data_IF_774502900247
#
_entry.id   IF_774502900247
#
_cell.length_a   1.000
_cell.length_b   1.000
_cell.length_c   1.000
_cell.angle_alpha   90.00
_cell.angle_beta   90.00
_cell.angle_gamma   90.00
#
_symmetry.space_group_name_H-M   'P 1'
#
loop_
_entity.id
_entity.type
_entity.pdbx_description
1 polymer ?
#
# COMPACT_ATOMS: atom_id res chain seq x y z
N UNK A 1 8.83 30.52 -3.14
CA UNK A 1 10.29 29.76 -3.87
C UNK A 1 9.85 30.17 -5.52
N UNK A 2 10.40 31.16 -6.07
CA UNK A 2 10.45 31.18 -7.77
C UNK A 2 11.33 30.84 -8.32
N UNK A 3 10.91 30.54 -9.56
CA UNK A 3 12.13 29.44 -10.57
C UNK A 3 13.49 30.08 -10.23
N UNK A 4 14.66 29.27 -10.44
CA UNK A 4 15.57 29.30 -9.70
C UNK A 4 15.91 29.36 -8.63
N UNK A 5 15.56 29.68 -7.52
CA UNK A 5 15.71 29.72 -6.61
C UNK A 5 16.03 28.51 -5.63
N UNK A 6 16.84 28.58 -4.87
CA UNK A 6 17.44 27.17 -4.14
C UNK A 6 16.93 27.12 -2.78
N UNK A 7 16.53 25.92 -2.32
CA UNK A 7 17.28 25.64 -0.34
C UNK A 7 17.91 25.06 -0.27
N UNK A 8 18.97 25.20 0.37
CA UNK A 8 20.07 24.65 0.92
C UNK A 8 20.11 24.54 2.07
N UNK A 9 21.43 23.58 3.05
CA UNK A 9 21.62 23.19 4.05
C UNK A 9 23.27 22.93 3.88
N UNK A 10 23.78 23.41 4.93
CA UNK A 10 25.38 23.58 5.22
C UNK A 10 25.62 22.64 5.91
N UNK A 11 25.56 21.34 6.39
CA UNK A 11 26.22 20.77 7.97
C UNK A 11 26.78 21.46 8.25
N UNK A 12 28.32 21.65 7.67
CA UNK A 12 29.74 21.87 7.86
C UNK A 12 29.48 23.68 8.97
N UNK A 13 28.81 24.08 7.92
CA UNK A 13 28.64 25.85 8.70
C UNK A 13 27.21 25.97 9.98
N UNK A 14 26.40 25.02 9.45
CA UNK A 14 24.97 25.15 9.93
C UNK A 14 23.92 26.10 9.61
N UNK A 15 24.30 26.61 8.00
CA UNK A 15 23.45 27.80 7.54
C UNK A 15 22.47 26.52 6.57
N UNK A 16 21.19 27.37 6.57
CA UNK A 16 20.31 27.20 5.57
C UNK A 16 19.18 27.93 5.53
N UNK A 17 19.28 27.58 3.84
CA UNK A 17 17.95 28.56 3.06
C UNK A 17 16.94 27.82 3.24
N UNK A 18 16.05 27.88 3.92
CA UNK A 18 14.36 27.48 4.24
C UNK A 18 12.98 28.29 3.54
N UNK A 19 12.17 27.66 3.50
CA UNK A 19 10.52 28.25 3.47
C UNK A 19 10.33 28.45 4.64
N UNK A 20 9.57 29.55 5.29
CA UNK A 20 8.77 29.95 6.13
C UNK A 20 7.03 29.77 5.80
N UNK A 21 6.14 29.36 6.44
CA UNK A 21 4.97 29.26 6.15
C UNK A 21 4.64 31.38 6.99
N UNK A 22 3.48 31.59 6.21
CA UNK A 22 2.51 32.65 6.50
C UNK A 22 2.17 32.11 8.09
N UNK A 23 1.76 32.85 9.00
CA UNK A 23 1.08 32.64 10.39
C UNK A 23 -0.07 32.38 10.14
N UNK A 24 -0.98 33.44 8.87
CA UNK A 24 -2.30 33.16 8.47
C UNK A 24 -1.85 33.73 6.84
N UNK A 25 -3.96 33.31 6.86
CA UNK A 25 -4.18 33.92 5.59
C UNK A 25 -3.72 34.91 5.12
N UNK A 26 -4.15 36.22 6.22
CA UNK A 26 -3.61 37.57 5.84
C UNK A 26 -3.03 38.30 6.83
N UNK A 27 -1.72 37.47 7.84
CA UNK A 27 -0.52 37.53 8.57
C UNK A 27 0.30 36.97 7.58
N UNK A 28 1.35 37.89 6.83
CA UNK A 28 2.66 37.59 6.47
C UNK A 28 4.02 37.16 7.48
N UNK A 29 3.39 37.41 8.51
CA UNK A 29 4.50 37.16 9.74
C UNK A 29 5.11 35.64 9.89
N UNK A 30 6.12 35.53 10.48
CA UNK A 30 6.63 34.27 10.71
C UNK A 30 5.60 33.19 11.02
N UNK A 31 5.23 31.91 10.44
CA UNK A 31 4.51 31.22 11.38
C UNK A 31 5.30 30.10 11.78
N UNK A 32 4.46 28.56 12.21
CA UNK A 32 4.70 27.56 12.73
C UNK A 32 5.60 26.76 11.61
N UNK A 33 5.45 26.59 10.76
CA UNK A 33 5.88 25.82 10.01
C UNK A 33 7.15 26.07 8.54
N UNK A 34 7.89 25.49 8.70
CA UNK A 34 9.23 25.83 7.79
C UNK A 34 9.99 24.65 6.70
N UNK A 35 9.72 24.74 5.39
CA UNK A 35 10.78 23.54 4.67
C UNK A 35 11.82 23.57 4.11
N UNK A 36 12.52 22.71 4.13
CA UNK A 36 13.90 23.08 3.46
C UNK A 36 14.36 21.13 3.11
N UNK A 37 15.68 21.14 3.35
CA UNK A 37 16.44 20.16 2.62
C UNK A 37 17.49 19.88 4.04
N UNK A 38 17.29 18.58 4.63
CA UNK A 38 18.27 17.99 5.18
C UNK A 38 19.38 17.18 4.73
N UNK A 39 20.33 17.39 5.32
CA UNK A 39 21.93 17.20 4.03
C UNK A 39 22.76 15.76 5.17
N UNK A 40 21.84 14.73 5.52
CA UNK A 40 22.24 13.70 6.09
C UNK A 40 23.04 12.81 4.81
N UNK A 41 23.29 11.45 5.18
CA UNK A 41 24.33 10.59 4.30
C UNK A 41 23.23 10.30 2.67
N UNK A 42 21.70 10.35 3.41
CA UNK A 42 20.86 10.40 2.20
C UNK A 42 19.93 12.17 2.29
N UNK A 43 20.22 12.55 0.98
CA UNK A 43 19.05 13.83 0.70
C UNK A 43 17.81 13.92 0.67
N UNK A 44 16.94 14.07 1.68
CA UNK A 44 15.88 14.79 1.69
C UNK A 44 15.12 15.69 1.96
N UNK A 45 13.93 16.02 1.59
CA UNK A 45 13.16 17.18 2.02
C UNK A 45 12.19 17.30 3.41
N UNK A 46 12.15 17.80 3.96
CA UNK A 46 11.41 17.86 5.54
C UNK A 46 10.68 19.23 5.20
N UNK A 47 9.42 18.92 5.96
CA UNK A 47 8.39 20.47 6.54
C UNK A 47 8.57 20.04 7.86
N UNK A 48 9.48 21.05 8.60
CA UNK A 48 9.30 20.90 10.50
C UNK A 48 7.97 21.99 10.62
N UNK A 49 7.15 21.48 12.10
CA UNK A 49 6.33 21.97 12.83
C UNK A 49 7.24 22.88 14.24
N UNK A 50 7.23 23.66 13.89
CA UNK A 50 7.89 23.99 15.62
C UNK A 50 9.04 23.42 15.35
N UNK A 51 10.26 22.95 14.75
CA UNK A 51 11.57 22.63 15.02
C UNK A 51 11.31 20.66 14.75
N UNK A 52 10.16 20.66 14.56
CA UNK A 52 9.88 18.97 14.98
C UNK A 52 9.87 18.50 13.82
N UNK A 53 9.73 17.36 13.15
CA UNK A 53 9.26 16.68 11.65
C UNK A 53 8.13 16.76 11.48
N UNK A 54 7.02 17.34 10.83
CA UNK A 54 5.62 17.14 10.19
C UNK A 54 5.74 16.23 8.89
N UNK A 55 6.41 16.34 7.44
CA UNK A 55 6.53 15.66 6.77
C UNK A 55 7.92 15.51 5.93
N UNK A 56 7.80 14.21 5.49
CA UNK A 56 9.53 13.82 5.43
C UNK A 56 9.07 13.25 3.64
N UNK A 57 10.34 14.00 2.71
CA UNK A 57 10.31 13.27 1.46
C UNK A 57 10.12 11.64 1.05
N UNK A 58 11.13 11.37 2.19
CA UNK A 58 12.50 10.34 1.62
C UNK A 58 13.46 10.63 0.78
N UNK A 59 14.41 9.81 0.50
CA UNK A 59 15.47 9.56 0.06
C UNK A 59 15.25 9.98 -1.24
N UNK A 60 16.03 10.95 -1.87
CA UNK A 60 16.28 11.50 -3.29
C UNK A 60 17.20 10.06 -4.02
N UNK A 61 16.69 9.42 -5.41
CA UNK A 61 16.90 8.55 -6.19
C UNK A 61 17.67 9.04 -7.62
N UNK A 62 18.11 10.28 -7.18
CA UNK A 62 18.36 10.96 -8.68
C UNK A 62 17.43 11.30 -9.67
N UNK A 63 16.06 11.49 -9.34
CA UNK A 63 15.00 11.74 -10.27
C UNK A 63 13.99 12.00 -9.60
N UNK A 64 13.92 11.67 -8.52
CA UNK A 64 12.72 11.81 -7.34
C UNK A 64 13.10 11.75 -6.20
N UNK A 65 11.84 12.05 -5.29
CA UNK A 65 11.97 11.73 -3.95
C UNK A 65 10.92 10.42 -3.94
N UNK A 66 11.52 9.39 -3.43
CA UNK A 66 10.62 8.24 -3.19
C UNK A 66 9.18 8.79 -2.04
N UNK A 67 8.95 8.64 -0.89
CA UNK A 67 7.90 9.49 -0.77
C UNK A 67 6.96 10.35 -1.39
N UNK A 68 7.38 11.16 -2.45
CA UNK A 68 6.91 12.24 -2.78
C UNK A 68 5.99 11.53 -4.03
N UNK A 69 4.67 11.79 -3.78
CA UNK A 69 3.79 11.41 -4.73
C UNK A 69 3.79 12.08 -6.20
N UNK A 70 3.41 10.39 -7.05
CA UNK A 70 3.49 10.39 -8.31
C UNK A 70 2.57 11.74 -9.49
N UNK A 71 3.28 12.78 -9.37
CA UNK A 71 2.84 13.60 -10.77
C UNK A 71 3.97 13.25 -11.93
N UNK A 72 3.83 12.74 -12.81
CA UNK A 72 4.74 12.53 -13.69
C UNK A 72 5.20 13.95 -14.16
N UNK A 73 4.60 14.57 -14.28
CA UNK A 73 4.76 16.12 -14.99
C UNK A 73 5.85 17.14 -13.69
N UNK A 74 5.46 16.48 -12.58
CA UNK A 74 6.31 17.26 -11.93
C UNK A 74 7.59 16.91 -11.54
N UNK A 75 8.12 15.98 -11.99
CA UNK A 75 9.14 15.29 -11.97
C UNK A 75 10.38 16.05 -12.58
N UNK A 76 10.31 16.63 -13.52
CA UNK A 76 11.59 17.38 -13.77
C UNK A 76 11.62 18.00 -13.93
N UNK A 77 10.83 19.83 -12.94
CA UNK A 77 10.95 20.41 -12.01
C UNK A 77 11.48 20.85 -11.23
N UNK A 78 12.00 20.32 -10.64
CA UNK A 78 12.72 20.19 -9.30
C UNK A 78 14.59 19.29 -9.36
N UNK A 79 15.17 19.77 -9.05
CA UNK A 79 16.96 19.15 -9.06
C UNK A 79 17.40 19.24 -7.50
N UNK A 80 18.44 18.15 -6.93
CA UNK A 80 18.76 18.00 -5.91
C UNK A 80 20.45 18.26 -6.39
N UNK A 81 20.82 18.99 -5.81
CA UNK A 81 22.71 18.76 -6.53
C UNK A 81 23.49 19.12 -5.00
N UNK A 82 24.27 18.28 -5.16
CA UNK A 82 25.26 18.63 -4.00
C UNK A 82 26.19 19.36 -4.36
N UNK A 83 26.92 20.25 -3.68
CA UNK A 83 27.89 21.18 -4.10
C UNK A 83 29.21 20.58 -3.42
N UNK A 84 30.32 20.84 -3.80
CA UNK A 84 31.70 20.80 -3.48
C UNK A 84 32.17 21.21 -2.29
N UNK A 85 31.39 22.61 -1.70
CA UNK A 85 31.32 22.49 -0.24
C UNK A 85 30.76 21.76 0.69
N UNK A 86 29.76 20.94 0.40
CA UNK A 86 29.48 19.67 1.12
C UNK A 86 27.85 20.51 1.39
N UNK A 87 27.72 21.20 0.44
CA UNK A 87 25.99 21.98 1.03
C UNK A 87 25.49 21.23 0.08
N UNK A 88 24.01 20.72 0.33
CA UNK A 88 22.79 20.25 -0.36
C UNK A 88 21.87 21.15 -0.90
N UNK A 89 21.55 21.25 -1.88
CA UNK A 89 20.33 22.04 -2.61
C UNK A 89 19.16 21.32 -3.50
N UNK A 90 17.95 22.25 -3.26
CA UNK A 90 16.76 21.76 -4.18
C UNK A 90 16.82 22.58 -5.19
N UNK A 91 16.88 22.76 -5.94
CA UNK A 91 16.67 23.57 -6.87
C UNK A 91 15.28 23.69 -7.50
N UNK A 92 14.72 24.66 -7.92
CA UNK A 92 13.30 24.52 -8.83
C UNK A 92 13.74 25.34 -10.10
N UNK A 93 13.63 24.08 -11.29
CA UNK A 93 13.84 24.38 -12.47
C UNK A 93 12.48 25.03 -13.36
N UNK A 94 11.02 24.95 -12.93
CA UNK A 94 9.90 24.98 -13.73
C UNK A 94 9.69 26.08 -14.08
N UNK A 95 9.29 26.70 -15.29
CA UNK A 95 9.13 27.87 -16.53
C UNK A 95 7.88 28.80 -16.15
N UNK A 96 7.92 29.79 -16.50
CA UNK A 96 6.28 30.82 -16.63
C UNK A 96 5.75 30.70 -15.82
N UNK A 97 5.21 31.93 -15.01
CA UNK A 97 3.93 31.51 -13.71
C UNK A 97 3.76 30.89 -12.74
N UNK A 98 4.63 30.21 -12.25
CA UNK A 98 4.25 29.36 -11.52
C UNK A 98 5.56 29.74 -9.81
N UNK A 99 5.23 29.41 -9.08
CA UNK A 99 5.85 29.29 -7.62
C UNK A 99 5.61 28.45 -6.75
N UNK A 100 6.46 27.94 -5.69
CA UNK A 100 6.21 26.86 -4.76
C UNK A 100 6.51 28.07 -3.23
N UNK A 101 4.78 27.06 -2.73
CA UNK A 101 4.58 27.99 -1.33
C UNK A 101 4.50 27.03 -0.31
N UNK A 102 4.78 26.86 0.76
CA UNK A 102 5.01 26.65 2.19
C UNK A 102 3.45 27.62 3.10
N UNK A 103 2.29 26.32 2.70
CA UNK A 103 0.79 27.33 3.09
C UNK A 103 1.48 26.81 4.66
N UNK A 104 0.10 27.48 5.09
CA UNK A 104 0.12 28.16 6.78
C UNK A 104 -0.39 26.73 7.59
N UNK A 105 -1.03 25.65 6.64
CA UNK A 105 -1.15 24.39 7.39
C UNK A 105 0.02 23.21 6.82
N UNK A 106 1.19 23.53 6.45
CA UNK A 106 2.57 23.47 6.57
C UNK A 106 2.51 22.12 5.40
N UNK A 107 1.67 22.25 4.23
CA UNK A 107 1.69 21.94 2.86
C UNK A 107 2.91 22.37 2.50
N UNK A 108 3.78 21.81 1.45
CA UNK A 108 4.28 23.16 -0.14
C UNK A 108 3.54 22.44 -1.04
N UNK A 109 3.21 22.93 -1.78
CA UNK A 109 2.83 23.77 -3.18
C UNK A 109 3.09 24.04 -3.94
N UNK A 110 3.21 23.52 -4.82
CA UNK A 110 4.04 24.20 -6.79
C UNK A 110 2.31 24.59 -7.24
N UNK A 111 2.71 25.72 -7.42
CA UNK A 111 0.96 26.44 -8.11
C UNK A 111 1.61 27.06 -9.53
N UNK A 112 0.55 27.35 -10.29
CA UNK A 112 0.89 28.03 -11.35
C UNK A 112 -0.54 29.22 -11.69
N UNK A 113 0.08 29.89 -12.47
CA UNK A 113 -1.08 30.98 -13.37
C UNK A 113 -2.02 30.34 -14.10
N UNK A 114 -3.13 30.33 -14.16
CA UNK A 114 -4.15 29.97 -15.07
C UNK A 114 -4.58 31.60 -15.93
N UNK A 115 -4.24 31.62 -17.16
CA UNK A 115 -4.66 32.83 -17.54
C UNK A 115 -5.76 32.76 -17.83
N UNK A 116 -6.40 32.07 -18.41
CA UNK A 116 -8.30 32.21 -18.85
C UNK A 116 -8.79 32.38 -17.75
N UNK A 117 -8.34 31.42 -16.00
CA UNK A 117 -9.31 31.37 -15.12
C UNK A 117 -8.76 32.70 -14.32
N UNK A 118 -7.88 33.36 -14.22
CA UNK A 118 -7.16 34.26 -13.51
C UNK A 118 -7.10 33.74 -12.33
N UNK A 119 -6.58 32.84 -11.94
CA UNK A 119 -6.51 31.69 -10.87
C UNK A 119 -5.20 31.22 -10.66
N UNK A 120 -4.45 31.11 -9.25
CA UNK A 120 -3.56 30.46 -9.28
C UNK A 120 -3.65 29.22 -9.09
N UNK A 121 -3.51 27.93 -9.65
CA UNK A 121 -3.84 26.48 -9.47
C UNK A 121 -2.85 25.59 -8.93
N UNK A 122 -2.68 24.85 -7.99
CA UNK A 122 -1.87 23.89 -7.58
C UNK A 122 -1.85 22.67 -8.19
N UNK A 123 -0.73 22.46 -9.27
CA UNK A 123 0.00 21.51 -9.66
C UNK A 123 0.12 20.29 -8.92
N UNK A 124 0.99 20.29 -7.89
CA UNK A 124 1.62 19.68 -7.26
C UNK A 124 1.47 19.72 -5.60
N UNK A 125 1.09 18.71 -5.10
CA UNK A 125 1.31 19.20 -3.23
C UNK A 125 2.34 17.82 -2.69
N UNK A 126 2.95 18.65 -1.77
CA UNK A 126 4.38 17.23 -1.19
C UNK A 126 2.78 16.21 0.19
N UNK A 127 1.95 16.84 0.90
CA UNK A 127 1.15 15.85 1.16
C UNK A 127 0.03 15.52 0.55
N UNK A 128 -0.78 14.12 -0.15
CA UNK A 128 -2.00 14.05 -0.24
C UNK A 128 -3.19 13.53 0.49
N UNK A 129 -1.93 12.37 1.67
CA UNK A 129 -3.31 11.69 2.82
C UNK A 129 -2.05 12.12 4.24
N UNK A 130 -3.66 11.72 5.30
CA UNK A 130 -2.86 11.70 6.39
C UNK A 130 -1.69 10.72 7.06
N UNK A 131 -1.42 9.63 5.87
CA UNK A 131 0.24 9.19 5.79
C UNK A 131 1.27 9.61 5.58
N UNK A 132 0.68 10.78 5.19
CA UNK A 132 2.06 11.76 4.24
C UNK A 132 2.63 12.39 6.26
N UNK A 133 1.73 12.67 7.18
CA UNK A 133 2.27 13.35 8.28
C UNK A 133 3.46 12.52 8.76
N UNK A 134 4.17 12.86 8.99
CA UNK A 134 5.16 12.47 9.54
C UNK A 134 5.24 11.50 10.97
N UNK A 135 5.32 10.09 11.03
CA UNK A 135 5.22 9.00 12.16
C UNK A 135 4.10 8.61 12.17
N UNK A 136 2.94 8.68 11.69
CA UNK A 136 1.33 8.73 11.69
C UNK A 136 1.78 7.43 12.63
N UNK A 137 1.93 6.38 12.35
CA UNK A 137 1.77 4.92 12.36
C UNK A 137 2.48 4.55 13.80
N UNK A 138 3.19 5.14 13.93
CA UNK A 138 4.64 4.79 15.11
C UNK A 138 5.92 4.08 14.94
N UNK A 139 6.73 4.24 15.55
CA UNK A 139 7.60 3.10 15.34
C UNK A 139 7.47 1.48 14.99
N UNK A 140 7.68 1.54 13.74
CA UNK A 140 7.95 -0.31 13.22
C UNK A 140 6.43 -0.50 12.88
N UNK A 141 5.44 1.04 12.98
CA UNK A 141 4.23 0.75 12.12
C UNK A 141 4.45 1.12 10.45
N UNK A 142 3.23 0.56 9.56
CA UNK A 142 3.63 1.18 8.27
C UNK A 142 1.98 1.77 8.02
N UNK A 143 1.59 3.19 7.71
CA UNK A 143 0.91 3.74 6.75
C UNK A 143 0.45 3.40 5.64
N UNK A 144 -0.82 2.86 5.36
CA UNK A 144 -1.56 2.90 3.69
C UNK A 144 -2.38 3.52 4.19
N UNK A 145 -2.78 4.64 3.00
CA UNK A 145 -4.26 5.28 3.12
C UNK A 145 -5.17 4.78 2.48
N UNK A 146 -4.77 3.70 1.86
CA UNK A 146 -5.97 2.51 0.88
C UNK A 146 -6.16 1.44 1.62
N UNK A 147 -5.91 1.40 3.33
CA UNK A 147 -6.46 0.31 3.84
C UNK A 147 -7.40 0.74 5.12
N UNK A 148 -8.04 0.12 5.81
CA UNK A 148 -8.93 0.43 7.24
C UNK A 148 -8.62 -0.37 8.09
N UNK A 149 -8.03 -0.10 9.24
CA UNK A 149 -7.60 1.00 9.58
C UNK A 149 -6.27 1.49 8.48
N UNK A 150 -5.48 2.61 8.65
CA UNK A 150 -4.41 3.44 7.76
C UNK A 150 -3.37 2.88 8.23
N UNK A 151 -3.34 2.27 9.48
CA UNK A 151 -1.82 2.02 10.21
C UNK A 151 -1.74 0.16 10.39
N UNK A 152 -0.80 -0.04 10.03
CA UNK A 152 -0.74 -1.50 10.43
C UNK A 152 0.66 -1.63 11.50
N UNK A 153 0.99 -2.89 12.15
CA UNK A 153 2.06 -3.49 11.94
C UNK A 153 2.98 -3.50 10.85
N UNK A 154 4.51 -3.64 10.74
CA UNK A 154 5.43 -4.17 9.70
C UNK A 154 5.34 -5.96 9.68
N UNK A 155 5.77 -6.75 9.10
CA UNK A 155 5.36 -8.19 9.24
C UNK A 155 6.58 -8.48 9.99
N UNK A 156 6.09 -9.38 10.86
CA UNK A 156 6.98 -9.65 12.56
C UNK A 156 6.65 -8.90 13.29
N UNK A 157 6.11 -7.57 13.21
CA UNK A 157 5.62 -6.92 14.46
C UNK A 157 4.52 -6.83 15.41
N UNK A 158 4.16 -6.50 16.19
CA UNK A 158 2.68 -6.46 16.59
C UNK A 158 2.89 -5.22 17.55
N UNK A 159 1.48 -4.94 17.48
CA UNK A 159 1.06 -3.80 18.69
C UNK A 159 2.02 -3.92 20.36
N UNK A 160 2.43 -2.65 20.24
CA UNK A 160 3.02 -2.39 22.02
C UNK A 160 1.98 -2.26 22.87
N UNK A 161 0.65 -1.67 22.70
CA UNK A 161 -0.65 -1.62 22.88
C UNK A 161 -1.68 -1.84 22.56
N UNK A 162 -2.23 -3.09 22.72
CA UNK A 162 -3.16 -3.27 22.07
C UNK A 162 -4.65 -2.35 22.32
N UNK A 163 -4.39 -1.70 23.41
CA UNK A 163 -6.05 -1.26 23.68
C UNK A 163 -5.78 -0.03 22.79
N UNK A 164 -4.71 0.74 23.04
CA UNK A 164 -4.20 1.69 22.07
C UNK A 164 -4.95 1.28 20.10
N UNK A 165 -4.07 0.48 19.92
CA UNK A 165 -4.66 0.44 18.91
C UNK A 165 -5.53 0.12 18.23
N UNK A 166 -6.41 -0.77 19.09
CA UNK A 166 -8.13 -0.94 18.99
C UNK A 166 -8.87 0.22 18.43
N UNK A 167 -8.32 1.47 19.33
CA UNK A 167 -9.25 2.71 19.17
C UNK A 167 -8.36 3.31 18.39
N UNK A 168 -7.79 3.01 17.46
CA UNK A 168 -6.65 3.78 16.44
C UNK A 168 -5.92 4.65 16.88
N UNK A 169 -5.31 4.65 17.98
CA UNK A 169 -4.09 5.46 18.46
C UNK A 169 -3.16 4.48 18.18
N UNK A 170 -1.89 5.15 17.68
CA UNK A 170 -0.84 4.46 16.80
C UNK A 170 0.49 4.75 17.19
N UNK A 171 0.26 5.89 18.74
CA UNK A 171 1.43 6.80 18.58
C UNK A 171 2.63 5.69 19.58
N UNK A 172 2.08 4.51 20.57
CA UNK A 172 3.23 3.32 20.89
C UNK A 172 4.08 2.97 20.49
N UNK A 173 3.43 2.65 18.41
CA UNK A 173 4.20 1.55 17.52
C UNK A 173 3.68 0.62 17.99
N UNK A 174 4.97 -0.06 17.32
CA UNK A 174 4.82 -1.87 17.15
C UNK A 174 6.21 -2.39 18.01
N UNK A 175 6.09 -3.23 18.56
CA UNK A 175 7.42 -4.14 18.57
C UNK A 175 7.35 -5.64 18.37
N UNK A 176 8.65 -6.15 18.10
CA UNK A 176 9.04 -7.45 17.51
C UNK A 176 8.33 -8.57 17.91
N UNK A 177 7.18 -9.20 17.37
CA UNK A 177 6.95 -10.50 17.65
C UNK A 177 7.89 -11.59 18.37
N UNK A 178 9.20 -11.96 17.63
CA UNK A 178 10.13 -13.01 18.14
C UNK A 178 11.55 -12.05 18.20
N UNK A 179 12.39 -12.26 19.27
CA UNK A 179 13.68 -11.75 19.21
C UNK A 179 14.48 -12.34 17.93
N UNK A 180 15.36 -11.50 18.08
CA UNK A 180 16.23 -11.82 16.95
C UNK A 180 17.20 -13.09 17.43
N UNK A 181 17.95 -13.75 16.54
CA UNK A 181 19.21 -14.61 17.34
C UNK A 181 20.34 -14.46 17.10
N UNK A 182 21.02 -13.24 16.17
CA UNK A 182 22.11 -12.35 16.20
C UNK A 182 22.92 -12.52 17.30
N UNK A 183 24.36 -13.63 17.01
CA UNK A 183 24.81 -13.46 18.36
C UNK A 183 25.24 -14.60 19.28
N UNK A 184 24.31 -15.59 18.97
CA UNK A 184 24.22 -16.79 20.44
C UNK A 184 24.13 -18.11 19.53
N UNK A 185 25.54 -18.00 18.26
CA UNK A 185 25.70 -18.85 17.76
C UNK A 185 27.25 -19.47 18.86
N UNK A 186 27.00 -19.74 20.09
CA UNK A 186 28.05 -20.34 20.33
C UNK A 186 27.64 -22.15 20.52
N UNK A 187 27.63 -22.53 18.82
CA UNK A 187 27.78 -24.19 19.39
C UNK A 187 27.62 -24.86 17.38
N UNK A 188 28.67 -25.45 17.28
CA UNK A 188 29.07 -25.60 16.00
C UNK A 188 27.96 -26.58 15.42
N UNK A 189 26.51 -26.41 15.72
CA UNK A 189 25.42 -26.82 14.83
C UNK A 189 24.53 -26.06 14.49
N UNK A 190 24.03 -26.11 13.03
CA UNK A 190 23.08 -25.37 12.51
C UNK A 190 23.03 -24.11 11.78
N UNK A 191 23.16 -23.83 9.95
CA UNK A 191 22.96 -23.38 9.47
C UNK A 191 21.43 -22.77 9.36
N UNK A 192 20.46 -23.62 10.00
CA UNK A 192 18.96 -23.44 9.86
C UNK A 192 18.29 -22.41 10.80
N UNK A 193 19.37 -21.82 11.45
CA UNK A 193 18.89 -20.82 12.44
C UNK A 193 19.00 -19.83 12.72
N UNK A 194 19.56 -18.79 11.50
CA UNK A 194 19.99 -17.58 11.13
C UNK A 194 18.76 -16.24 11.65
N UNK A 195 18.71 -15.43 11.69
CA UNK A 195 17.56 -14.75 11.29
C UNK A 195 18.05 -14.38 9.79
N UNK A 196 16.56 -13.96 9.12
CA UNK A 196 16.23 -13.97 7.47
C UNK A 196 15.53 -12.62 7.28
N UNK A 197 15.03 -12.32 6.54
CA UNK A 197 15.00 -11.27 5.82
C UNK A 197 13.46 -11.38 5.03
N UNK A 198 12.36 -10.31 5.74
CA UNK A 198 10.72 -10.65 5.03
C UNK A 198 11.15 -9.42 4.15
N UNK A 199 10.82 -9.47 2.88
CA UNK A 199 10.32 -8.70 1.70
C UNK A 199 9.38 -7.75 1.73
N UNK A 200 9.14 -6.55 1.86
CA UNK A 200 7.77 -5.78 1.86
C UNK A 200 8.34 -4.35 0.30
N UNK A 201 7.36 -4.73 0.10
CA UNK A 201 8.05 -4.38 -1.26
C UNK A 201 6.74 -2.71 -1.61
N UNK A 202 6.90 -1.86 -2.68
CA UNK A 202 6.84 -0.51 -2.75
C UNK A 202 6.64 0.22 -1.44
N UNK A 203 7.19 0.50 -0.98
CA UNK A 203 7.55 1.21 0.69
C UNK A 203 8.19 2.53 0.40
N UNK A 204 7.52 3.70 1.00
CA UNK A 204 8.60 5.18 1.29
C UNK A 204 9.32 4.05 2.77
N UNK A 205 10.69 3.87 2.34
CA UNK A 205 11.80 3.76 2.97
C UNK A 205 11.74 4.37 4.39
N UNK A 206 12.03 3.53 5.64
CA UNK A 206 11.89 4.72 6.94
C UNK A 206 12.83 5.69 7.16
N UNK A 207 13.04 6.79 7.98
CA UNK A 207 13.95 7.54 8.44
C UNK A 207 14.83 7.19 8.81
N UNK A 208 15.91 7.95 8.85
CA UNK A 208 17.34 7.15 9.70
C UNK A 208 18.09 5.97 9.22
N UNK A 209 18.19 6.32 7.65
CA UNK A 209 19.00 5.15 7.48
C UNK A 209 20.32 5.31 6.83
N UNK A 210 21.17 4.58 7.33
CA UNK A 210 22.75 4.50 6.94
C UNK A 210 22.74 3.95 5.67
N UNK A 211 23.87 5.07 5.09
CA UNK A 211 23.93 4.67 3.61
C UNK A 211 25.30 4.29 3.15
N UNK A 212 25.93 3.31 2.31
CA UNK A 212 26.68 2.78 1.59
C UNK A 212 26.69 2.85 0.63
N UNK A 213 27.86 2.74 -0.39
CA UNK A 213 28.01 1.94 -1.79
C UNK A 213 27.79 0.87 -1.99
N UNK A 214 27.53 -0.31 -0.93
CA UNK A 214 27.56 -1.33 -1.32
C UNK A 214 26.54 -1.58 -2.39
N UNK A 215 26.91 -3.16 -3.42
CA UNK A 215 26.20 -3.51 -3.87
C UNK A 215 24.70 -4.87 -3.46
N UNK A 216 23.78 -4.94 -4.19
CA UNK A 216 22.28 -5.38 -3.07
C UNK A 216 22.98 -6.81 -2.61
N UNK A 217 23.93 -7.96 -2.85
CA UNK A 217 24.24 -9.11 -2.13
C UNK A 217 25.15 -8.30 -0.49
N UNK A 218 25.81 -7.77 -1.42
CA UNK A 218 26.91 -6.96 0.20
C UNK A 218 25.70 -6.39 0.84
N UNK A 219 25.23 -5.69 0.33
CA UNK A 219 24.10 -5.17 1.80
C UNK A 219 23.26 -5.39 2.63
N UNK A 220 22.71 -6.95 1.74
CA UNK A 220 22.15 -8.18 2.71
C UNK A 220 23.00 -8.83 3.46
N UNK A 221 24.63 -8.52 3.28
CA UNK A 221 25.54 -9.77 3.52
C UNK A 221 25.88 -8.32 4.81
N UNK A 222 26.18 -7.42 4.66
CA UNK A 222 26.24 -5.82 5.81
C UNK A 222 25.53 -6.02 6.78
N UNK A 223 24.05 -6.20 6.73
CA UNK A 223 23.04 -6.20 7.51
C UNK A 223 22.96 -7.15 8.33
N UNK A 224 23.59 -8.55 7.75
CA UNK A 224 23.28 -9.72 8.45
C UNK A 224 24.59 -9.80 9.23
N UNK A 225 25.89 -9.46 8.90
CA UNK A 225 26.72 -9.48 10.00
C UNK A 225 26.80 -8.34 11.25
N UNK A 226 26.00 -7.32 11.15
CA UNK A 226 25.95 -6.35 12.02
C UNK A 226 24.63 -6.82 12.92
N UNK A 227 24.76 -7.44 13.98
CA UNK A 227 23.69 -7.54 14.85
C UNK A 227 22.53 -6.87 15.13
N UNK A 228 22.89 -5.07 15.08
CA UNK A 228 22.27 -3.98 15.62
C UNK A 228 21.58 -3.87 13.87
N UNK A 229 21.81 -4.00 12.66
CA UNK A 229 21.09 -3.94 11.88
C UNK A 229 19.74 -4.67 11.92
N UNK A 230 19.14 -3.84 11.67
CA UNK A 230 17.23 -4.47 11.67
C UNK A 230 16.19 -4.22 9.86
N UNK A 231 16.83 -3.76 9.66
CA UNK A 231 16.81 -3.66 8.00
C UNK A 231 17.59 -3.59 7.36
N UNK A 232 17.54 -3.38 5.51
CA UNK A 232 17.86 -3.07 4.52
C UNK A 232 16.86 -2.29 3.17
N UNK A 233 18.06 -2.05 2.63
CA UNK A 233 17.26 -1.39 0.94
C UNK A 233 18.23 -1.53 0.02
N UNK A 234 17.96 -1.55 -1.07
CA UNK A 234 18.56 -1.60 -1.95
C UNK A 234 17.82 -0.57 -3.36
N UNK A 235 18.77 0.11 -3.57
CA UNK A 235 18.28 0.73 -5.06
C UNK A 235 19.47 1.05 -5.86
N UNK A 236 19.41 0.95 -7.15
CA UNK A 236 20.53 0.51 -8.35
C UNK A 236 20.95 2.38 -8.67
N UNK A 237 20.53 3.12 -8.30
CA UNK A 237 20.89 4.63 -8.07
C UNK A 237 21.06 5.13 -6.83
N UNK A 238 20.41 4.77 -5.62
CA UNK A 238 20.63 5.50 -4.20
C UNK A 238 21.96 4.36 -3.32
N UNK A 239 21.77 3.31 -4.12
CA UNK A 239 22.84 2.35 -3.28
C UNK A 239 22.30 1.60 -2.15
N UNK A 240 23.03 0.95 -1.45
CA UNK A 240 22.75 0.27 0.12
C UNK A 240 22.29 1.75 1.10
N UNK A 241 21.47 0.65 1.44
CA UNK A 241 20.49 1.60 2.71
C UNK A 241 20.47 0.53 3.67
N UNK A 242 20.92 0.74 5.51
CA UNK A 242 20.72 -0.24 6.50
C UNK A 242 20.15 0.75 7.41
N UNK A 243 19.19 -0.03 8.49
CA UNK A 243 18.57 0.60 9.56
C UNK A 243 19.51 -0.19 10.57
N UNK A 244 20.20 0.56 11.90
CA UNK A 244 20.11 0.35 13.08
C UNK A 244 19.57 0.45 14.45
N UNK A 245 18.03 1.90 13.79
CA UNK A 245 17.42 2.12 14.80
C UNK A 245 15.95 1.84 14.03
N UNK A 246 14.94 2.19 15.33
CA UNK A 246 13.53 1.55 15.11
C UNK A 246 13.04 2.41 13.89
N UNK A 247 12.15 1.64 12.65
CA UNK A 247 11.65 1.89 11.67
C UNK A 247 10.69 3.07 11.71
N UNK A 248 11.26 4.00 11.45
CA UNK A 248 10.13 5.48 11.65
C UNK A 248 9.64 6.09 10.35
N UNK A 249 8.00 6.19 10.32
CA UNK A 249 7.34 7.00 9.18
C UNK A 249 7.46 6.20 8.21
N UNK A 250 7.41 4.77 8.02
CA UNK A 250 6.88 4.24 6.77
C UNK A 250 5.78 3.74 6.58
N UNK A 251 5.31 3.68 5.07
CA UNK A 251 4.21 3.90 4.13
C UNK A 251 4.71 3.08 3.19
N UNK A 252 3.41 2.43 2.77
CA UNK A 252 2.90 1.65 2.20
C UNK A 252 2.74 2.63 0.80
N UNK A 253 3.57 2.31 -0.51
CA UNK A 253 2.98 3.44 -1.34
C UNK A 253 2.07 2.44 -2.79
N UNK A 254 0.93 2.74 -2.99
CA UNK A 254 -0.09 2.18 -4.18
C UNK A 254 0.27 2.32 -5.11
N UNK A 255 1.25 3.11 -5.95
CA UNK A 255 1.51 3.89 -6.99
C UNK A 255 2.65 3.31 -8.14
N UNK A 256 3.19 2.11 -7.37
CA UNK A 256 4.66 1.57 -7.48
C UNK A 256 5.75 2.73 -7.67
N UNK A 257 5.73 3.43 -6.75
CA UNK A 257 6.82 4.54 -7.49
C UNK A 257 8.19 4.11 -5.52
N UNK A 258 7.55 3.36 -4.50
CA UNK A 258 8.18 2.78 -3.71
C UNK A 258 9.29 1.69 -4.09
N UNK A 259 10.22 1.50 -2.92
CA UNK A 259 11.19 0.90 -2.97
C UNK A 259 11.17 -0.46 -2.18
N UNK A 260 11.73 -1.47 -2.00
CA UNK A 260 11.72 -2.76 -1.53
C UNK A 260 12.24 -2.05 -0.29
N UNK A 261 11.81 -2.90 0.76
CA UNK A 261 12.50 -2.68 1.99
C UNK A 261 12.40 -4.16 2.62
N UNK A 262 13.75 -4.92 3.36
CA UNK A 262 14.06 -5.55 4.19
C UNK A 262 14.06 -5.74 5.06
N UNK A 263 13.18 -6.29 5.72
CA UNK A 263 12.89 -6.33 7.46
C UNK A 263 13.43 -7.44 8.12
N UNK A 264 14.90 -7.37 8.85
CA UNK A 264 15.10 -8.37 9.77
C UNK A 264 14.43 -9.22 10.04
N UNK A 265 14.08 -10.56 10.56
CA UNK A 265 13.47 -11.33 11.24
C UNK A 265 14.02 -12.36 12.19
N UNK A 266 13.29 -13.43 12.67
CA UNK A 266 13.98 -14.93 13.27
C UNK A 266 13.49 -15.36 12.46
N UNK A 267 14.21 -16.93 12.32
CA UNK A 267 13.89 -17.66 10.87
C UNK A 267 12.58 -18.52 11.61
N UNK A 268 11.67 -18.34 12.73
CA UNK A 268 10.86 -18.96 12.88
C UNK A 268 9.77 -18.49 12.30
N UNK A 269 9.55 -16.79 12.13
CA UNK A 269 8.59 -16.26 11.43
C UNK A 269 8.31 -17.00 9.88
N UNK A 270 9.06 -17.67 9.37
CA UNK A 270 9.21 -17.53 8.42
C UNK A 270 8.34 -18.65 8.32
N UNK A 271 8.57 -20.12 9.03
CA UNK A 271 8.52 -21.40 8.94
C UNK A 271 7.01 -21.18 9.63
N UNK A 272 6.29 -20.51 10.44
CA UNK A 272 4.62 -20.50 10.47
C UNK A 272 4.19 -19.54 9.29
N UNK A 273 4.65 -19.45 8.39
CA UNK A 273 4.04 -18.91 7.60
C UNK A 273 4.14 -19.62 6.39
N UNK A 274 4.81 -20.60 6.04
CA UNK A 274 4.98 -21.65 5.36
C UNK A 274 4.28 -23.03 5.74
N UNK A 275 3.90 -22.91 7.24
CA UNK A 275 3.09 -24.19 7.76
C UNK A 275 1.62 -23.26 7.29
N UNK A 276 0.94 -22.49 8.02
CA UNK A 276 -0.28 -21.58 7.64
C UNK A 276 -0.96 -22.10 6.15
N UNK A 277 0.06 -21.91 5.03
CA UNK A 277 -0.24 -21.92 4.00
C UNK A 277 0.25 -23.19 3.22
N UNK A 278 0.39 -24.44 3.81
CA UNK A 278 0.80 -25.35 3.58
C UNK A 278 -0.83 -25.92 4.16
N UNK A 279 -1.38 -25.59 5.22
CA UNK A 279 -2.30 -26.38 5.79
C UNK A 279 -4.00 -25.99 5.20
N UNK A 280 -3.90 -24.72 4.59
CA UNK A 280 -4.92 -23.80 3.90
C UNK A 280 -5.08 -24.52 2.30
N UNK A 281 -3.84 -25.00 1.82
CA UNK A 281 -3.64 -25.54 -0.10
C UNK A 281 -4.72 -26.87 0.46
N UNK A 282 -4.30 -27.85 1.62
CA UNK A 282 -4.56 -29.17 1.76
C UNK A 282 -5.99 -28.82 2.02
N UNK A 283 -6.78 -28.20 2.92
CA UNK A 283 -7.80 -28.19 3.16
C UNK A 283 -9.05 -27.72 2.28
N UNK A 284 -8.21 -26.87 1.00
CA UNK A 284 -8.53 -26.36 0.07
C UNK A 284 -9.01 -27.51 -0.71
N UNK A 285 -8.17 -28.31 -1.14
CA UNK A 285 -7.65 -29.45 -2.09
C UNK A 285 -8.98 -30.32 -1.63
N UNK A 286 -8.73 -30.54 -0.27
CA UNK A 286 -9.78 -31.81 0.67
C UNK A 286 -10.78 -31.20 0.35
N UNK A 287 -11.98 -30.11 0.52
CA UNK A 287 -12.28 -29.49 0.27
C UNK A 287 -13.21 -29.71 -0.98
N UNK A 288 -12.73 -29.19 -2.25
CA UNK A 288 -12.81 -29.55 -3.20
C UNK A 288 -13.21 -30.87 -4.04
N UNK A 289 -12.49 -31.75 -3.69
CA UNK A 289 -12.61 -33.44 -3.85
C UNK A 289 -13.90 -33.80 -3.04
N UNK A 290 -14.43 -33.19 -1.80
CA UNK A 290 -15.54 -33.65 -1.72
C UNK A 290 -16.79 -33.41 -2.30
N UNK A 291 -16.77 -32.12 -2.31
CA UNK A 291 -17.79 -31.22 -3.39
C UNK A 291 -18.19 -31.98 -4.85
N UNK A 292 -17.24 -32.19 -5.05
CA UNK A 292 -17.45 -33.28 -6.36
C UNK A 292 -17.36 -34.31 -6.40
N UNK A 293 -17.55 -35.12 -5.21
CA UNK A 293 -17.45 -36.84 -5.27
C UNK A 293 -19.04 -36.57 -4.82
N UNK A 294 -19.26 -35.21 -3.76
CA UNK A 294 -21.04 -35.00 -3.56
C UNK A 294 -22.05 -34.92 -4.16
N UNK A 295 -21.03 -33.80 -5.44
CA UNK A 295 -22.02 -33.79 -7.06
C UNK A 295 -22.45 -34.84 -7.53
N UNK A 296 -21.12 -35.76 -8.16
CA UNK A 296 -21.18 -36.98 -8.41
C UNK A 296 -22.60 -37.97 -7.78
N UNK A 297 -22.22 -38.00 -6.71
CA UNK A 297 -23.28 -38.93 -6.11
C UNK A 297 -24.85 -38.59 -5.85
N UNK A 298 -24.76 -36.97 -5.99
CA UNK A 298 -26.13 -36.65 -6.36
C UNK A 298 -26.71 -37.04 -7.64
N UNK A 299 -25.98 -36.45 -8.30
CA UNK A 299 -25.84 -36.78 -9.81
C UNK A 299 -26.53 -38.28 -10.74
N UNK A 300 -25.74 -38.74 -9.79
CA UNK A 300 -26.21 -40.58 -9.83
C UNK A 300 -27.30 -41.06 -9.25
N UNK A 301 -27.88 -40.52 -8.18
CA UNK A 301 -29.05 -40.52 -7.58
C UNK A 301 -30.07 -40.27 -8.18
N UNK A 302 -30.00 -38.79 -8.65
CA UNK A 302 -31.01 -37.92 -9.78
C UNK A 302 -31.07 -39.17 -11.07
N UNK A 303 -29.90 -39.72 -11.66
CA UNK A 303 -30.09 -40.35 -13.25
C UNK A 303 -31.14 -41.90 -12.42
N UNK A 304 -30.86 -42.72 -11.55
CA UNK A 304 -31.43 -43.43 -11.36
C UNK A 304 -32.81 -43.21 -11.18
N UNK A 305 -33.32 -42.22 -10.51
CA UNK A 305 -34.66 -41.77 -9.93
C UNK A 305 -35.72 -41.69 -11.24
N UNK A 306 -34.95 -40.79 -12.33
CA UNK A 306 -35.98 -41.43 -13.96
C UNK A 306 -35.65 -42.08 -14.26
N UNK A 307 -34.89 -43.04 -14.51
CA UNK A 307 -35.36 -44.37 -14.50
C UNK A 307 -36.40 -45.52 -13.81
N UNK A 308 -37.13 -45.13 -12.85
CA UNK A 308 -37.48 -45.61 -11.99
C UNK A 308 -38.98 -45.26 -12.35
N UNK A 309 -38.84 -43.77 -13.13
CA UNK A 309 -40.07 -43.29 -12.91
C UNK A 309 -40.80 -43.38 -14.85
N UNK A 310 -39.97 -43.90 -15.58
CA UNK A 310 -40.24 -44.50 -16.41
C UNK A 310 -41.28 -45.53 -16.91
N UNK A 311 -40.88 -46.65 -15.62
CA UNK A 311 -41.65 -47.97 -16.02
C UNK A 311 -42.93 -48.22 -15.10
N UNK A 312 -43.58 -47.07 -14.67
CA UNK A 312 -44.89 -46.96 -14.25
C UNK A 312 -45.80 -46.03 -14.72
N UNK A 313 -46.28 -46.49 -16.15
CA UNK A 313 -47.55 -45.39 -16.60
C UNK A 313 -47.81 -46.65 -17.62
N UNK A 314 -48.38 -47.56 -17.38
CA UNK A 314 -49.78 -48.35 -18.71
C UNK A 314 -50.97 -47.39 -18.11
N UNK A 315 -51.11 -46.43 -19.55
CA UNK A 315 -52.64 -45.96 -19.32
C UNK A 315 -53.39 -46.43 -20.47
N UNK A 316 -54.91 -46.91 -19.78
CA UNK A 316 -55.39 -47.91 -21.08
C UNK A 316 -55.92 -46.25 -21.72
N UNK A 317 -56.71 -46.73 -23.42
CA UNK A 317 -57.39 -46.23 -23.61
C UNK A 317 -58.65 -46.03 -24.13
N UNK A 318 -58.97 -44.72 -23.29
CA UNK A 318 -60.72 -44.28 -23.83
C UNK A 318 -60.95 -42.68 -24.22
N UNK A 319 -61.25 -42.43 -25.22
CA UNK A 319 -61.41 -41.13 -25.35
C UNK A 319 -62.21 -40.24 -24.97
N UNK A 320 -62.11 -38.78 -24.55
CA UNK A 320 -62.39 -37.51 -24.26
C UNK A 320 -62.86 -36.79 -25.60
N UNK A 321 -63.73 -36.12 -25.42
CA UNK A 321 -64.78 -35.46 -26.80
C UNK A 321 -63.62 -33.71 -26.42
N UNK A 322 -63.39 -32.94 -27.54
CA UNK A 322 -62.89 -31.40 -27.53
C UNK A 322 -64.11 -30.56 -26.92
N UNK A 323 -64.23 -30.31 -25.44
CA UNK A 323 -64.69 -29.02 -24.76
C UNK A 323 -64.54 -28.60 -23.92
N UNK A 324 -63.17 -28.47 -23.48
CA UNK A 324 -62.72 -28.22 -21.86
C UNK A 324 -61.30 -27.92 -21.92
N UNK A 325 -61.09 -27.07 -23.10
CA UNK A 325 -59.88 -25.97 -23.36
C UNK A 325 -59.91 -24.50 -23.68
N UNK A 326 -61.43 -23.89 -22.89
CA UNK A 326 -61.76 -22.56 -22.77
C UNK A 326 -62.18 -22.06 -21.08
N UNK A 327 -62.06 -22.80 -20.27
CA UNK A 327 -61.77 -22.68 -18.67
C UNK A 327 -60.58 -22.16 -17.64
N UNK A 328 -59.18 -22.25 -18.39
CA UNK A 328 -57.94 -22.05 -17.84
C UNK A 328 -57.55 -20.66 -18.17
N UNK A 329 -58.18 -19.76 -19.13
CA UNK A 329 -57.40 -18.66 -19.55
C UNK A 329 -57.87 -17.24 -18.46
N UNK A 330 -58.50 -17.65 -17.67
CA UNK A 330 -58.97 -16.21 -16.76
C UNK A 330 -58.51 -16.31 -15.21
N UNK A 331 -57.66 -17.61 -14.85
CA UNK A 331 -56.89 -17.73 -13.65
C UNK A 331 -55.97 -16.61 -13.52
N UNK A 332 -56.53 -15.41 -12.40
CA UNK A 332 -55.69 -14.38 -12.37
C UNK A 332 -54.05 -14.19 -11.49
N UNK A 333 -53.92 -15.79 -11.36
CA UNK A 333 -52.29 -15.93 -10.61
C UNK A 333 -51.92 -16.88 -11.55
N UNK A 334 -51.41 -16.69 -12.94
CA UNK A 334 -51.10 -17.36 -13.65
C UNK A 334 -49.30 -16.30 -13.88
N UNK A 335 -48.48 -17.07 -13.55
CA UNK A 335 -47.06 -16.72 -14.07
C UNK A 335 -47.06 -15.99 -15.57
N UNK A 336 -46.76 -15.09 -16.65
CA UNK A 336 -46.52 -14.46 -17.26
C UNK A 336 -45.94 -15.61 -18.32
N UNK A 337 -44.91 -16.35 -18.02
CA UNK A 337 -44.23 -17.42 -19.05
C UNK A 337 -44.72 -18.53 -19.21
N UNK A 338 -45.86 -19.21 -17.72
CA UNK A 338 -46.50 -19.80 -18.41
C UNK A 338 -48.34 -19.98 -19.65
N UNK A 339 -48.58 -18.50 -19.36
CA UNK A 339 -49.41 -17.78 -20.55
C UNK A 339 -48.82 -18.18 -21.93
N UNK A 340 -47.59 -17.40 -22.08
CA UNK A 340 -47.36 -17.48 -23.35
C UNK A 340 -47.01 -18.92 -24.00
N UNK A 341 -46.47 -19.73 -22.95
CA UNK A 341 -46.56 -21.19 -23.55
C UNK A 341 -47.30 -22.29 -23.43
N UNK A 342 -48.77 -21.67 -22.78
CA UNK A 342 -50.06 -21.83 -23.53
C UNK A 342 -51.00 -21.08 -24.62
N UNK A 343 -50.16 -19.84 -24.40
CA UNK A 343 -50.78 -19.36 -26.42
C UNK A 343 -50.15 -19.93 -27.63
N UNK A 344 -48.47 -20.45 -27.18
CA UNK A 344 -48.07 -21.54 -28.54
C UNK A 344 -48.48 -22.76 -28.81
N UNK A 345 -48.90 -23.07 -27.48
CA UNK A 345 -49.51 -24.24 -27.65
C UNK A 345 -50.93 -23.83 -28.10
N UNK A 346 -51.56 -23.79 -28.22
CA UNK A 346 -53.12 -23.47 -28.80
C UNK A 346 -52.63 -22.94 -30.31
N UNK A 347 -51.90 -22.37 -30.70
CA UNK A 347 -51.28 -21.82 -32.07
C UNK A 347 -51.05 -22.77 -32.77
N UNK A 348 -50.20 -23.57 -32.26
CA UNK A 348 -49.86 -25.30 -33.10
C UNK A 348 -50.41 -26.16 -33.00
N UNK A 349 -52.01 -26.32 -32.22
CA UNK A 349 -52.78 -26.76 -32.12
C UNK A 349 -53.85 -26.49 -33.28
N UNK A 350 -53.73 -25.28 -33.99
CA UNK A 350 -54.81 -24.97 -35.17
C UNK A 350 -54.08 -24.91 -36.78
N UNK A 351 -53.13 -25.17 -36.93
CA UNK A 351 -51.98 -25.18 -38.08
C UNK A 351 -52.08 -26.66 -38.91
N UNK A 352 -52.60 -27.85 -37.56
CA UNK A 352 -52.30 -29.50 -38.10
C UNK A 352 -53.65 -30.11 -38.57
#
# INVERSE_FOLDING_TARGET
MLPEMKLSTNERTGEKVKLTSWKGPSDPSIGSFSAGVSGQSLTQAFTWKDGRPYFRSGPWNGRKFIGSPRYPQFHDKYGVVQNQDGSYLIQFIAFHSSHIVLTTQGNTEARYWDSEKKVWEVEWKAMLSVCDVYGTCGAFGSCNSMSSPICSCLEGFEPKNTEEWNRQNWTSGCKRRTPLQCGRVNTRSVADKMDEFLKLNMMKVPDFAEWSVAQEDDCRQQCLQNCSCIAYAFDSSSGCMTWTRSLMDTQKISNGSGFDLYIRVAHSELDTKGDVRKIVTITVIIGTIFISIFAYLLWRWMAKHKAIHVQKIHIPSTPIQPSTLKRFLHLPLLKPTLRAALLLASIAANQG
#
